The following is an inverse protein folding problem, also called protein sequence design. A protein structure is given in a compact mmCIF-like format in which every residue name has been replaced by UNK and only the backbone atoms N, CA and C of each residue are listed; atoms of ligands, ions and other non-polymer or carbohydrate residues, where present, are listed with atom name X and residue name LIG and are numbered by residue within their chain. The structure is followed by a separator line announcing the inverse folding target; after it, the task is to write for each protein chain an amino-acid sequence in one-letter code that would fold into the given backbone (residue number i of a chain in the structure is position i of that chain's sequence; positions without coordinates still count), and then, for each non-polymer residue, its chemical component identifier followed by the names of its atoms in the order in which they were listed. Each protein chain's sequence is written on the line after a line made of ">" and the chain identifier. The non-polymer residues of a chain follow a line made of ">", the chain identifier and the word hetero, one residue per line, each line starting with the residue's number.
data_IF_723928995632
#
_entry.id   IF_723928995632
#
_cell.length_a   1.000
_cell.length_b   1.000
_cell.length_c   1.000
_cell.angle_alpha   90.00
_cell.angle_beta   90.00
_cell.angle_gamma   90.00
#
_symmetry.space_group_name_H-M   'P 1'
#
loop_
_entity.id
_entity.type
_entity.pdbx_description
1 polymer ?
#
# COMPACT_ATOMS: atom_id res chain seq x y z
N UNK A 1 -36.67 6.94 -18.84
CA UNK A 1 -36.23 7.48 -18.09
C UNK A 1 -35.99 8.76 -18.78
N UNK A 2 -36.63 10.17 -18.52
CA UNK A 2 -35.78 11.49 -18.74
C UNK A 2 -34.73 12.28 -18.21
N UNK A 3 -33.60 11.73 -18.39
CA UNK A 3 -32.36 12.60 -18.11
C UNK A 3 -32.59 13.88 -18.21
N UNK A 4 -32.24 14.43 -16.42
CA UNK A 4 -32.70 16.06 -16.43
C UNK A 4 -31.28 16.61 -17.31
N UNK A 5 -30.97 17.11 -18.22
CA UNK A 5 -29.76 17.59 -19.00
C UNK A 5 -29.09 18.66 -18.09
N UNK A 6 -30.29 19.67 -17.08
CA UNK A 6 -29.61 20.56 -16.21
C UNK A 6 -28.80 19.91 -15.43
N UNK A 7 -28.86 18.73 -14.25
CA UNK A 7 -28.14 17.90 -13.25
C UNK A 7 -26.58 18.31 -14.00
N UNK A 8 -26.63 17.71 -15.17
CA UNK A 8 -25.56 17.08 -15.41
C UNK A 8 -23.95 18.16 -15.82
N UNK A 9 -25.01 19.33 -16.43
CA UNK A 9 -24.11 20.98 -16.24
C UNK A 9 -23.54 21.41 -14.89
N UNK A 10 -24.40 20.96 -14.21
CA UNK A 10 -24.29 21.98 -12.60
C UNK A 10 -23.30 20.99 -12.15
N UNK A 11 -23.06 19.61 -12.28
CA UNK A 11 -22.03 18.93 -12.01
C UNK A 11 -20.54 19.22 -12.55
N UNK A 12 -20.82 19.69 -13.78
CA UNK A 12 -19.39 20.40 -14.22
C UNK A 12 -19.08 21.94 -13.85
N UNK A 13 -20.00 22.80 -13.19
CA UNK A 13 -19.60 24.14 -12.81
C UNK A 13 -19.11 23.79 -11.61
N UNK A 14 -19.34 22.65 -10.44
CA UNK A 14 -19.18 22.55 -9.36
C UNK A 14 -17.58 22.08 -9.36
N UNK A 15 -17.06 21.51 -10.17
CA UNK A 15 -15.46 20.85 -10.33
C UNK A 15 -14.74 22.25 -10.75
N UNK A 16 -15.31 23.21 -11.06
CA UNK A 16 -14.62 24.53 -11.57
C UNK A 16 -14.06 25.01 -9.75
N UNK A 17 -14.65 25.32 -9.07
CA UNK A 17 -14.39 25.89 -7.74
C UNK A 17 -12.72 24.90 -7.18
N UNK A 18 -12.92 23.88 -7.69
CA UNK A 18 -11.18 23.30 -6.81
C UNK A 18 -9.92 23.20 -8.19
N UNK A 19 -9.61 23.46 -9.17
CA UNK A 19 -8.32 23.94 -9.81
C UNK A 19 -8.23 24.93 -10.07
N UNK A 20 -7.21 25.61 -9.17
CA UNK A 20 -5.93 26.58 -9.39
C UNK A 20 -5.00 26.19 -10.11
N UNK A 21 -5.04 25.93 -10.86
CA UNK A 21 -3.46 25.81 -11.90
C UNK A 21 -3.50 26.21 -13.42
N UNK A 22 -2.95 27.05 -13.73
CA UNK A 22 -3.33 27.88 -14.95
C UNK A 22 -3.17 27.17 -16.55
N UNK A 23 -2.17 26.25 -16.16
CA UNK A 23 -2.27 25.35 -17.43
C UNK A 23 -3.17 24.63 -18.10
N UNK A 24 -4.25 24.28 -17.20
CA UNK A 24 -5.47 23.08 -17.22
C UNK A 24 -6.57 23.61 -18.01
N UNK A 25 -6.33 24.78 -18.00
CA UNK A 25 -7.71 25.71 -18.02
C UNK A 25 -7.84 25.64 -19.89
N UNK A 26 -6.79 26.00 -20.57
CA UNK A 26 -7.37 25.89 -22.18
C UNK A 26 -7.46 24.46 -22.48
N UNK A 27 -7.31 23.09 -21.82
CA UNK A 27 -7.57 21.79 -21.81
C UNK A 27 -9.51 21.55 -21.55
N UNK A 28 -9.22 21.56 -20.45
CA UNK A 28 -10.64 22.22 -20.08
C UNK A 28 -12.07 22.36 -21.13
N UNK A 29 -11.27 23.57 -21.42
CA UNK A 29 -12.20 24.87 -22.64
C UNK A 29 -12.48 24.32 -23.29
N UNK A 30 -11.29 23.59 -23.95
CA UNK A 30 -11.81 22.30 -24.86
C UNK A 30 -12.19 21.53 -25.15
N UNK A 31 -12.62 20.72 -24.14
CA UNK A 31 -13.25 19.89 -23.22
C UNK A 31 -14.96 20.62 -23.66
N UNK A 32 -14.90 21.54 -22.87
CA UNK A 32 -16.13 21.71 -22.80
C UNK A 32 -16.89 22.13 -24.01
N UNK A 33 -16.15 22.78 -25.09
CA UNK A 33 -16.47 22.71 -26.26
C UNK A 33 -17.31 21.72 -27.41
N UNK A 34 -16.48 20.70 -26.75
CA UNK A 34 -16.57 19.14 -27.14
C UNK A 34 -17.59 18.42 -26.60
N UNK A 35 -17.64 18.28 -25.67
CA UNK A 35 -19.26 18.14 -24.74
C UNK A 35 -20.48 18.77 -25.40
N UNK A 36 -20.42 20.32 -25.50
CA UNK A 36 -21.54 20.93 -26.12
C UNK A 36 -21.90 20.54 -27.31
N UNK A 37 -20.89 20.53 -28.29
CA UNK A 37 -20.90 19.97 -29.55
C UNK A 37 -21.97 18.82 -30.07
N UNK A 38 -21.69 17.94 -28.87
CA UNK A 38 -21.84 16.25 -29.44
C UNK A 38 -23.00 16.06 -28.88
N UNK A 39 -23.37 17.07 -27.66
CA UNK A 39 -24.81 17.24 -26.85
C UNK A 39 -25.92 17.79 -28.03
N UNK A 40 -25.09 18.81 -28.74
CA UNK A 40 -26.27 19.04 -30.02
C UNK A 40 -26.64 18.30 -31.27
N UNK A 41 -25.91 17.10 -31.12
CA UNK A 41 -25.86 16.35 -32.32
C UNK A 41 -26.52 14.78 -32.21
N UNK A 42 -26.95 14.78 -31.02
CA UNK A 42 -27.87 13.57 -30.39
C UNK A 42 -26.88 12.33 -30.00
N UNK A 43 -25.49 12.79 -30.18
CA UNK A 43 -24.74 11.13 -30.38
C UNK A 43 -24.53 10.90 -28.35
N UNK A 44 -25.71 10.28 -28.06
CA UNK A 44 -25.57 10.04 -26.59
C UNK A 44 -24.63 8.79 -26.07
N UNK A 45 -24.20 7.86 -27.29
CA UNK A 45 -23.57 6.88 -26.94
C UNK A 45 -22.26 6.49 -27.47
N UNK A 46 -21.72 8.24 -27.89
CA UNK A 46 -19.87 7.92 -28.55
C UNK A 46 -19.71 8.75 -27.30
N UNK A 47 -19.86 9.80 -26.55
CA UNK A 47 -19.18 10.37 -25.52
C UNK A 47 -18.97 9.79 -23.95
N UNK A 48 -19.43 8.71 -24.08
CA UNK A 48 -19.33 8.01 -23.04
C UNK A 48 -17.98 6.71 -22.95
N UNK A 49 -17.07 7.24 -23.94
CA UNK A 49 -15.66 6.98 -23.77
C UNK A 49 -15.35 8.01 -22.45
N UNK A 50 -15.86 7.43 -21.22
CA UNK A 50 -15.34 7.60 -20.01
C UNK A 50 -13.73 7.63 -20.24
N UNK A 51 -12.88 8.92 -20.08
CA UNK A 51 -11.68 8.69 -19.66
C UNK A 51 -11.98 8.22 -18.53
N UNK A 52 -11.29 7.05 -18.84
CA UNK A 52 -11.32 5.94 -17.65
C UNK A 52 -10.01 6.63 -17.03
N UNK A 53 -10.20 7.28 -15.83
CA UNK A 53 -9.88 8.42 -15.02
C UNK A 53 -8.51 7.29 -14.57
N UNK A 54 -6.83 7.10 -14.95
CA UNK A 54 -6.34 6.39 -14.50
C UNK A 54 -5.83 6.68 -13.64
N UNK A 55 -5.48 5.45 -12.78
CA UNK A 55 -5.79 5.91 -11.27
C UNK A 55 -4.26 6.78 -11.12
N UNK A 56 -3.72 7.64 -9.53
CA UNK A 56 -2.32 7.72 -9.49
C UNK A 56 -1.90 6.47 -9.83
N UNK A 57 0.02 7.06 -10.13
CA UNK A 57 0.72 6.20 -10.22
C UNK A 57 2.17 6.53 -9.63
N UNK A 58 2.94 5.10 -9.18
CA UNK A 58 4.20 5.43 -8.25
C UNK A 58 4.97 4.54 -9.14
N UNK A 59 6.91 4.99 -9.43
CA UNK A 59 7.69 4.36 -9.70
C UNK A 59 8.07 3.90 -8.44
N UNK A 60 8.85 2.32 -8.59
CA UNK A 60 10.02 1.73 -8.21
C UNK A 60 10.98 1.16 -8.84
N UNK A 61 11.81 2.24 -9.20
CA UNK A 61 13.34 1.42 -9.73
C UNK A 61 12.95 0.86 -11.08
N UNK A 62 12.30 1.71 -11.88
CA UNK A 62 12.16 1.45 -13.39
C UNK A 62 10.44 0.40 -13.30
N UNK A 63 9.49 0.10 -12.27
CA UNK A 63 8.46 -0.42 -12.47
C UNK A 63 7.67 0.82 -11.90
N UNK A 64 7.00 1.28 -12.53
CA UNK A 64 5.73 1.74 -12.54
C UNK A 64 4.03 0.94 -12.14
N UNK A 65 3.90 1.45 -10.54
CA UNK A 65 2.62 0.97 -10.15
C UNK A 65 1.73 1.77 -10.04
N UNK A 66 0.51 0.89 -10.17
CA UNK A 66 -0.84 1.40 -9.65
C UNK A 66 -2.20 0.66 -8.74
N UNK A 67 -3.24 0.51 -8.91
CA UNK A 67 -3.94 -0.34 -8.72
C UNK A 67 -5.55 -0.56 -9.54
N UNK A 68 -5.70 -1.03 -9.47
CA UNK A 68 -7.13 -1.37 -9.91
C UNK A 68 -8.77 -2.22 -9.70
N UNK A 69 -9.56 -1.82 -8.84
CA UNK A 69 -10.89 -1.99 -8.43
C UNK A 69 -11.89 -2.59 -9.63
N UNK A 70 -11.40 -3.04 -11.36
CA UNK A 70 -12.29 -2.86 -12.03
C UNK A 70 -11.85 -4.31 -13.09
N UNK A 71 -12.81 -5.07 -13.08
CA UNK A 71 -12.79 -6.49 -13.88
C UNK A 71 -13.39 -7.21 -14.91
N UNK A 72 -13.10 -7.33 -15.45
CA UNK A 72 -13.33 -8.54 -16.67
C UNK A 72 -13.93 -9.50 -16.44
N UNK A 73 -15.19 -10.40 -16.31
CA UNK A 73 -15.85 -11.74 -16.03
C UNK A 73 -14.38 -12.85 -17.21
N UNK A 74 -14.18 -13.32 -16.45
CA UNK A 74 -13.48 -14.68 -17.57
C UNK A 74 -14.07 -15.91 -17.69
N UNK A 75 -14.99 -16.76 -16.41
CA UNK A 75 -15.28 -18.03 -16.12
C UNK A 75 -15.87 -18.19 -15.07
N UNK A 76 -16.58 -18.91 -14.80
CA UNK A 76 -17.40 -19.61 -13.19
C UNK A 76 -17.59 -20.78 -13.93
N UNK A 77 -17.59 -21.56 -12.36
CA UNK A 77 -17.93 -23.23 -12.33
C UNK A 77 -19.14 -23.42 -12.20
N UNK A 78 -19.98 -22.96 -12.45
CA UNK A 78 -21.36 -22.56 -12.57
C UNK A 78 -22.10 -23.54 -13.54
N UNK A 79 -22.47 -24.52 -13.00
CA UNK A 79 -23.48 -25.63 -13.51
C UNK A 79 -22.57 -26.98 -13.86
N UNK A 80 -21.37 -26.81 -13.55
CA UNK A 80 -20.76 -28.14 -13.58
C UNK A 80 -21.10 -29.38 -12.48
N UNK A 81 -21.52 -29.37 -11.59
CA UNK A 81 -21.88 -30.48 -10.60
C UNK A 81 -20.69 -30.68 -9.43
N UNK A 82 -19.41 -29.34 -9.89
CA UNK A 82 -18.27 -29.42 -9.14
C UNK A 82 -18.49 -29.25 -7.47
N UNK A 83 -18.02 -29.59 -6.18
CA UNK A 83 -18.02 -29.35 -5.12
C UNK A 83 -17.89 -27.96 -4.37
N UNK A 84 -17.06 -27.14 -5.52
CA UNK A 84 -16.99 -25.68 -4.84
C UNK A 84 -17.14 -24.99 -6.04
N UNK A 85 -16.92 -23.48 -5.70
CA UNK A 85 -17.72 -22.73 -6.29
C UNK A 85 -16.33 -21.72 -6.59
N UNK A 86 -16.58 -21.21 -7.56
CA UNK A 86 -15.18 -20.67 -8.52
C UNK A 86 -15.53 -19.50 -9.54
N UNK A 87 -15.25 -18.27 -9.34
CA UNK A 87 -15.16 -17.49 -10.64
C UNK A 87 -13.96 -16.92 -10.73
N UNK A 88 -13.50 -16.53 -11.96
CA UNK A 88 -12.43 -15.92 -12.18
C UNK A 88 -12.50 -14.42 -13.05
N UNK A 89 -11.79 -13.48 -13.11
CA UNK A 89 -11.71 -12.58 -13.56
C UNK A 89 -10.39 -11.85 -13.77
N UNK A 90 -10.19 -10.93 -14.85
CA UNK A 90 -8.94 -10.44 -15.20
C UNK A 90 -9.03 -9.09 -14.73
N UNK A 91 -7.98 -8.57 -14.01
CA UNK A 91 -8.10 -7.16 -13.90
C UNK A 91 -8.20 -6.18 -14.76
N UNK A 92 -8.88 -4.81 -15.58
CA UNK A 92 -8.54 -4.48 -16.40
C UNK A 92 -7.53 -3.14 -16.37
N UNK A 93 -6.85 -3.58 -17.35
CA UNK A 93 -5.59 -2.29 -17.61
C UNK A 93 -5.93 -1.04 -17.67
N UNK A 94 -4.72 -0.11 -17.11
CA UNK A 94 -5.01 1.42 -17.42
C UNK A 94 -3.43 1.83 -18.06
N UNK A 95 -3.75 1.93 -19.35
CA UNK A 95 -2.60 2.07 -20.65
C UNK A 95 -2.13 1.00 -20.40
N UNK A 96 -0.68 1.13 -20.28
CA UNK A 96 0.06 0.10 -20.38
C UNK A 96 0.79 -0.41 -19.00
N UNK A 97 -0.32 -0.34 -18.30
CA UNK A 97 -0.54 -1.05 -16.97
C UNK A 97 -1.17 -2.09 -17.03
N UNK A 98 -0.96 -3.05 -16.69
CA UNK A 98 -1.43 -4.62 -16.95
C UNK A 98 -1.23 -5.21 -15.66
N UNK A 99 -2.09 -6.32 -15.59
CA UNK A 99 -2.04 -7.26 -14.27
C UNK A 99 -0.77 -8.60 -14.49
N UNK A 100 -0.80 -9.01 -13.12
CA UNK A 100 -0.04 -9.51 -13.00
C UNK A 100 -0.44 -11.51 -13.72
N UNK A 101 -1.43 -11.24 -13.38
CA UNK A 101 -2.35 -12.75 -13.52
C UNK A 101 -3.63 -12.29 -13.48
N UNK A 102 -4.48 -13.24 -13.34
CA UNK A 102 -6.03 -13.37 -13.14
C UNK A 102 -6.42 -13.30 -11.88
N UNK A 103 -7.26 -12.74 -11.01
CA UNK A 103 -8.08 -13.56 -10.31
C UNK A 103 -8.91 -13.64 -10.32
N UNK A 104 -8.63 -15.36 -9.09
CA UNK A 104 -9.35 -16.48 -8.39
C UNK A 104 -10.21 -16.05 -7.50
N UNK A 105 -11.77 -15.70 -7.32
CA UNK A 105 -12.36 -16.09 -6.44
C UNK A 105 -13.10 -17.07 -5.80
N UNK A 106 -13.05 -17.69 -4.63
CA UNK A 106 -13.91 -19.01 -4.72
C UNK A 106 -15.10 -19.02 -4.30
N UNK A 107 -15.97 -18.38 -4.64
CA UNK A 107 -17.07 -17.82 -4.15
C UNK A 107 -17.72 -17.05 -6.01
N UNK A 108 -19.09 -17.12 -6.04
CA UNK A 108 -19.94 -16.63 -6.88
C UNK A 108 -20.02 -15.24 -6.95
N UNK A 109 -20.30 -14.50 -7.67
CA UNK A 109 -20.18 -12.97 -7.48
C UNK A 109 -19.49 -11.94 -7.77
N UNK A 110 -20.09 -10.69 -8.75
CA UNK A 110 -19.44 -10.21 -9.17
C UNK A 110 -18.63 -9.10 -8.30
N UNK A 111 -16.94 -8.88 -8.59
CA UNK A 111 -16.06 -8.38 -7.85
C UNK A 111 -15.41 -7.17 -7.73
N UNK A 112 -16.36 -6.43 -8.71
CA UNK A 112 -15.85 -5.10 -9.53
C UNK A 112 -16.25 -4.06 -8.60
N UNK A 113 -15.34 -3.06 -8.02
CA UNK A 113 -15.66 -2.54 -7.25
C UNK A 113 -15.53 -2.96 -5.52
N UNK A 114 -15.06 -4.19 -5.04
CA UNK A 114 -15.49 -4.80 -4.17
C UNK A 114 -13.93 -5.35 -3.75
N UNK A 115 -13.02 -5.42 -4.95
CA UNK A 115 -11.69 -6.18 -4.67
C UNK A 115 -10.53 -5.13 -5.55
N UNK A 116 -9.80 -4.88 -4.74
CA UNK A 116 -8.48 -4.17 -6.09
C UNK A 116 -7.23 -5.36 -5.72
N UNK A 117 -6.86 -4.84 -6.79
CA UNK A 117 -5.32 -5.70 -7.50
C UNK A 117 -4.07 -4.86 -7.74
N UNK A 118 -3.10 -4.52 -7.76
CA UNK A 118 -1.71 -4.15 -8.22
C UNK A 118 -1.98 -4.19 -9.85
N UNK A 119 -1.72 -3.25 -10.86
CA UNK A 119 -1.22 -3.05 -11.99
C UNK A 119 0.06 -2.87 -11.93
N UNK A 120 1.17 -3.15 -13.10
CA UNK A 120 1.98 -3.03 -13.22
C UNK A 120 2.82 -2.51 -15.05
N UNK A 121 3.66 -1.92 -14.82
CA UNK A 121 3.86 -1.09 -16.38
C UNK A 121 5.62 -0.78 -16.68
N UNK A 122 6.01 -0.47 -17.65
CA UNK A 122 7.21 0.66 -17.73
C UNK A 122 7.10 1.51 -16.97
N UNK A 123 8.23 1.86 -15.92
CA UNK A 123 8.21 3.27 -15.58
C UNK A 123 8.99 4.18 -16.63
N UNK A 124 8.65 5.29 -17.09
CA UNK A 124 9.74 6.23 -17.97
C UNK A 124 10.48 6.81 -17.06
N UNK A 125 10.85 6.78 -15.90
CA UNK A 125 11.89 6.85 -15.01
C UNK A 125 12.79 6.12 -14.50
N UNK A 126 13.05 4.62 -15.41
CA UNK A 126 13.81 3.57 -15.48
C UNK A 126 15.16 3.89 -15.55
N UNK A 127 16.06 3.56 -14.85
CA UNK A 127 17.40 3.60 -14.87
C UNK A 127 18.22 3.48 -16.70
N UNK A 128 18.81 3.79 -16.71
CA UNK A 128 19.66 3.94 -17.70
C UNK A 128 20.74 2.92 -17.22
N UNK A 129 20.70 1.66 -18.78
CA UNK A 129 21.66 1.13 -18.82
C UNK A 129 21.10 -0.61 -18.26
N UNK A 130 19.70 -0.54 -17.59
CA UNK A 130 19.22 -1.83 -17.30
C UNK A 130 18.38 -2.51 -18.37
N UNK A 131 18.02 -3.43 -18.26
CA UNK A 131 16.99 -4.25 -18.95
C UNK A 131 15.82 -3.67 -18.58
N UNK A 132 13.95 -3.61 -19.06
CA UNK A 132 13.08 -2.76 -18.60
C UNK A 132 12.58 -3.56 -17.42
N UNK A 133 11.96 -3.27 -16.56
CA UNK A 133 11.23 -3.93 -15.04
C UNK A 133 10.28 -5.00 -15.86
N UNK A 134 9.80 -4.91 -16.74
CA UNK A 134 8.43 -5.57 -17.54
C UNK A 134 8.58 -6.23 -19.08
N UNK A 135 8.28 -7.35 -19.08
CA UNK A 135 8.51 -7.87 -20.40
C UNK A 135 7.60 -8.53 -20.82
N UNK A 136 6.76 -8.79 -22.04
CA UNK A 136 5.47 -9.62 -22.80
C UNK A 136 5.35 -10.47 -22.44
N UNK A 137 5.20 -11.94 -22.19
CA UNK A 137 5.03 -13.18 -22.16
C UNK A 137 5.42 -13.45 -23.87
N UNK A 138 5.98 -14.34 -23.95
CA UNK A 138 6.38 -14.91 -25.46
C UNK A 138 5.34 -15.67 -25.82
N UNK A 139 4.59 -16.75 -24.85
CA UNK A 139 3.94 -17.71 -25.33
C UNK A 139 3.06 -17.96 -23.98
N UNK A 140 1.93 -18.83 -24.12
CA UNK A 140 1.39 -19.66 -23.12
C UNK A 140 1.63 -21.08 -23.31
N UNK A 141 1.41 -21.50 -22.03
CA UNK A 141 1.02 -23.06 -21.57
C UNK A 141 -0.32 -23.19 -21.27
N UNK A 142 -1.31 -24.36 -22.17
CA UNK A 142 -2.40 -24.55 -21.33
C UNK A 142 -2.25 -25.50 -20.31
N UNK A 143 -2.84 -24.65 -19.49
CA UNK A 143 -2.81 -25.96 -17.70
C UNK A 143 -4.12 -26.16 -17.78
N UNK A 144 -5.26 -25.77 -18.28
CA UNK A 144 -6.19 -26.60 -18.02
C UNK A 144 -7.42 -26.42 -19.00
N UNK A 145 -8.68 -26.78 -18.95
CA UNK A 145 -9.54 -26.60 -19.75
C UNK A 145 -11.22 -27.12 -19.24
N UNK A 146 -12.21 -26.26 -19.79
CA UNK A 146 -13.40 -26.63 -19.09
C UNK A 146 -14.13 -28.06 -19.13
N UNK A 147 -13.30 -28.40 -20.48
CA UNK A 147 -14.14 -29.26 -21.88
C UNK A 147 -14.34 -30.76 -20.60
N UNK A 148 -15.56 -31.39 -21.27
CA UNK A 148 -16.26 -32.29 -20.74
C UNK A 148 -16.95 -31.77 -18.96
N UNK A 149 -16.50 -31.05 -18.40
CA UNK A 149 -17.30 -30.48 -17.20
C UNK A 149 -18.78 -30.63 -17.01
N UNK A 150 -19.26 -30.40 -18.33
CA UNK A 150 -20.71 -29.92 -18.60
C UNK A 150 -21.55 -28.61 -18.19
N UNK A 151 -20.41 -28.05 -17.43
CA UNK A 151 -20.60 -26.70 -17.04
C UNK A 151 -21.21 -25.65 -17.86
N UNK A 152 -22.17 -24.47 -17.45
CA UNK A 152 -22.61 -23.15 -18.33
C UNK A 152 -21.62 -22.31 -18.96
N UNK A 153 -20.34 -22.60 -18.54
CA UNK A 153 -19.52 -21.61 -19.34
C UNK A 153 -18.31 -22.41 -19.99
N UNK A 154 -17.66 -22.20 -21.24
CA UNK A 154 -16.47 -22.79 -21.55
C UNK A 154 -15.12 -21.73 -21.14
N UNK A 155 -14.22 -22.90 -20.72
CA UNK A 155 -13.08 -21.70 -20.11
C UNK A 155 -11.56 -22.51 -20.28
N UNK A 156 -10.69 -21.55 -20.23
CA UNK A 156 -9.21 -22.65 -20.31
C UNK A 156 -8.33 -21.72 -19.48
N UNK A 157 -7.42 -22.23 -18.26
CA UNK A 157 -6.57 -21.35 -17.59
C UNK A 157 -4.73 -22.01 -18.25
N UNK A 158 -4.24 -20.82 -18.50
CA UNK A 158 -3.22 -20.18 -18.90
C UNK A 158 -2.06 -19.88 -18.33
N UNK A 159 -1.06 -20.40 -18.63
CA UNK A 159 0.81 -19.51 -17.90
C UNK A 159 1.32 -19.33 -18.27
N UNK A 160 1.87 -18.14 -18.82
CA UNK A 160 2.47 -17.25 -19.20
C UNK A 160 4.02 -17.80 -19.42
N UNK A 161 4.84 -17.53 -20.29
CA UNK A 161 5.76 -18.34 -20.72
C UNK A 161 6.91 -17.09 -20.60
N UNK A 162 7.27 -16.46 -19.41
CA UNK A 162 8.01 -15.85 -19.30
C UNK A 162 9.02 -15.62 -20.42
N UNK A 163 10.20 -14.23 -21.18
CA UNK A 163 11.32 -15.08 -21.91
C UNK A 163 12.18 -14.03 -21.29
N UNK A 164 13.68 -14.46 -21.35
CA UNK A 164 14.88 -15.15 -20.55
C UNK A 164 14.89 -13.47 -19.39
N UNK A 165 15.70 -13.73 -18.66
CA UNK A 165 15.09 -12.90 -17.38
C UNK A 165 14.16 -12.23 -16.90
N UNK A 166 13.07 -12.73 -17.08
CA UNK A 166 11.88 -12.71 -16.61
C UNK A 166 11.56 -13.79 -16.42
N UNK A 167 10.15 -13.88 -15.14
CA UNK A 167 9.17 -14.41 -14.02
C UNK A 167 8.07 -14.26 -14.61
N UNK A 168 6.61 -15.13 -15.09
CA UNK A 168 5.56 -14.91 -15.11
C UNK A 168 4.84 -14.73 -13.63
N UNK A 169 3.98 -13.97 -12.96
CA UNK A 169 4.06 -13.83 -11.82
C UNK A 169 2.71 -14.72 -11.26
N UNK A 170 1.50 -14.74 -12.29
CA UNK A 170 0.46 -15.73 -12.03
C UNK A 170 -0.14 -16.11 -13.51
N UNK A 171 -1.03 -17.53 -13.43
CA UNK A 171 -1.65 -17.91 -14.36
C UNK A 171 -3.20 -16.66 -14.99
N UNK A 172 -3.28 -17.13 -15.91
CA UNK A 172 -4.54 -16.44 -16.94
C UNK A 172 -5.70 -17.22 -17.14
N UNK A 173 -7.00 -16.86 -16.69
CA UNK A 173 -8.36 -17.33 -17.23
C UNK A 173 -8.70 -17.08 -18.29
N UNK A 174 -8.98 -17.09 -19.26
CA UNK A 174 -9.70 -16.79 -20.69
C UNK A 174 -11.01 -17.76 -21.20
N UNK A 175 -11.96 -17.25 -21.78
CA UNK A 175 -12.94 -17.14 -21.77
C UNK A 175 -12.97 -17.89 -23.26
N UNK A 176 -13.59 -19.60 -23.13
CA UNK A 176 -13.88 -20.32 -24.60
C UNK A 176 -13.11 -21.34 -24.36
N UNK A 177 -13.18 -22.24 -25.54
CA UNK A 177 -11.89 -23.14 -25.84
C UNK A 177 -10.94 -22.46 -26.83
N UNK A 178 -9.48 -22.90 -26.16
CA UNK A 178 -8.44 -22.97 -27.98
C UNK A 178 -8.53 -21.23 -28.07
N UNK A 179 -8.49 -20.52 -27.04
CA UNK A 179 -8.49 -19.25 -27.21
C UNK A 179 -7.58 -18.41 -26.07
N UNK A 180 -6.34 -19.07 -26.49
CA UNK A 180 -4.94 -18.52 -25.66
C UNK A 180 -5.41 -16.65 -25.76
N UNK A 181 -5.09 -16.36 -24.51
CA UNK A 181 -5.34 -15.11 -23.67
C UNK A 181 -4.53 -14.38 -24.94
N UNK A 182 -4.44 -13.18 -24.57
CA UNK A 182 -3.46 -11.93 -25.67
C UNK A 182 -1.98 -11.82 -24.49
N UNK A 183 -0.79 -11.75 -25.05
CA UNK A 183 0.16 -11.55 -24.46
C UNK A 183 -0.09 -10.33 -24.02
N UNK A 184 -0.71 -9.07 -24.72
CA UNK A 184 -0.74 -8.06 -23.87
C UNK A 184 -1.61 -8.35 -22.32
N UNK A 185 -2.35 -8.93 -22.39
CA UNK A 185 -3.27 -9.49 -20.61
C UNK A 185 -2.04 -9.01 -19.46
N UNK A 186 -0.93 -9.32 -19.71
CA UNK A 186 -0.05 -9.67 -18.09
C UNK A 186 1.08 -8.65 -18.59
N UNK A 187 1.95 -8.87 -17.45
CA UNK A 187 3.39 -8.68 -17.22
C UNK A 187 4.41 -10.16 -16.60
N UNK A 188 5.31 -9.90 -17.56
CA UNK A 188 6.13 -10.57 -16.61
C UNK A 188 7.48 -9.75 -16.08
N UNK A 189 7.71 -10.16 -14.62
CA UNK A 189 8.74 -9.23 -14.36
C UNK A 189 10.36 -9.45 -13.89
N UNK A 190 11.11 -8.67 -14.53
CA UNK A 190 12.42 -8.53 -14.35
C UNK A 190 12.87 -9.46 -13.05
N UNK A 191 13.41 -10.47 -13.42
CA UNK A 191 13.92 -11.84 -12.32
C UNK A 191 14.14 -10.92 -10.79
N UNK A 192 15.11 -10.13 -10.60
CA UNK A 192 15.43 -9.31 -9.53
C UNK A 192 14.43 -8.47 -9.10
N UNK A 193 13.47 -8.22 -9.42
CA UNK A 193 12.21 -7.79 -9.28
C UNK A 193 11.19 -8.90 -8.54
N UNK A 194 11.71 -10.11 -8.62
CA UNK A 194 10.88 -11.53 -8.16
C UNK A 194 11.65 -11.59 -6.71
N UNK A 195 10.50 -12.50 -6.11
CA UNK A 195 10.97 -13.60 -4.70
C UNK A 195 10.32 -14.62 -4.88
N UNK A 196 10.74 -15.67 -4.71
CA UNK A 196 9.52 -17.22 -4.21
C UNK A 196 9.20 -16.37 -3.00
N UNK A 197 8.04 -17.26 -2.84
CA UNK A 197 7.01 -17.28 -1.35
C UNK A 197 6.59 -18.79 -1.50
N UNK A 198 5.62 -18.35 -1.32
CA UNK A 198 4.33 -19.53 -0.95
C UNK A 198 2.76 -19.53 -1.30
N UNK A 199 2.24 -21.01 -0.52
CA UNK A 199 0.47 -20.88 -1.49
C UNK A 199 -0.17 -21.05 0.12
N UNK A 200 -1.29 -20.56 -0.06
CA UNK A 200 -2.31 -20.86 0.53
C UNK A 200 -2.11 -22.44 1.56
N UNK A 201 -2.77 -22.50 2.36
CA UNK A 201 -2.37 -24.28 3.41
C UNK A 201 -3.35 -25.08 2.27
N UNK A 202 -4.61 -24.54 1.38
CA UNK A 202 -5.21 -25.35 0.58
C UNK A 202 -5.48 -24.50 -0.91
N UNK A 203 -5.68 -25.68 -1.89
CA UNK A 203 -6.45 -25.20 -2.96
C UNK A 203 -8.04 -24.14 -2.70
N UNK A 204 -7.80 -23.18 -3.42
CA UNK A 204 -8.95 -22.08 -3.23
C UNK A 204 -10.09 -22.92 -4.20
N UNK A 205 -9.72 -23.34 -5.38
CA UNK A 205 -10.65 -24.18 -6.49
C UNK A 205 -10.43 -25.39 -6.77
N UNK A 206 -10.93 -26.45 -7.20
CA UNK A 206 -10.45 -27.56 -7.89
C UNK A 206 -11.87 -28.37 -8.65
N UNK A 207 -11.26 -28.60 -10.00
CA UNK A 207 -12.09 -29.18 -10.70
C UNK A 207 -12.87 -30.52 -10.18
N UNK A 208 -12.29 -30.99 -9.10
CA UNK A 208 -12.75 -32.40 -8.43
C UNK A 208 -14.29 -32.56 -8.97
N UNK A 209 -14.96 -33.59 -9.73
CA UNK A 209 -16.51 -34.12 -9.30
C UNK A 209 -17.34 -32.84 -10.53
N UNK A 210 -16.21 -32.45 -11.17
CA UNK A 210 -17.10 -31.50 -12.55
C UNK A 210 -17.00 -32.37 -13.97
N UNK A 211 -16.51 -33.24 -13.96
CA UNK A 211 -16.46 -34.20 -15.23
C UNK A 211 -15.30 -33.65 -16.10
N UNK A 212 -14.71 -32.57 -15.89
CA UNK A 212 -13.60 -32.06 -16.91
C UNK A 212 -12.84 -33.01 -17.13
N UNK A 213 -12.13 -33.14 -18.74
CA UNK A 213 -11.67 -34.29 -19.27
C UNK A 213 -10.11 -34.06 -18.43
N UNK A 214 -9.82 -33.04 -17.65
CA UNK A 214 -8.29 -33.21 -17.19
C UNK A 214 -8.51 -32.40 -16.02
N UNK A 215 -7.91 -32.92 -14.61
CA UNK A 215 -7.85 -32.06 -13.42
C UNK A 215 -7.01 -31.46 -13.22
N UNK A 216 -7.32 -30.35 -12.73
CA UNK A 216 -6.77 -29.03 -11.72
C UNK A 216 -7.22 -28.77 -10.43
N UNK A 217 -6.08 -28.03 -9.91
CA UNK A 217 -6.29 -27.62 -8.36
C UNK A 217 -5.69 -25.57 -8.29
N UNK A 218 -6.28 -25.01 -8.08
CA UNK A 218 -5.76 -23.56 -8.21
C UNK A 218 -5.28 -22.89 -6.63
N UNK A 219 -3.96 -22.28 -6.64
CA UNK A 219 -3.19 -22.33 -5.23
C UNK A 219 -3.30 -20.44 -5.50
N UNK A 220 -3.60 -19.90 -4.38
CA UNK A 220 -3.34 -18.56 -4.26
C UNK A 220 -1.76 -18.25 -3.87
N UNK A 221 -0.80 -17.15 -4.18
CA UNK A 221 0.13 -17.15 -3.63
C UNK A 221 -0.09 -16.02 -2.86
N UNK A 222 0.74 -16.27 -1.83
CA UNK A 222 0.95 -15.53 -0.29
C UNK A 222 1.92 -14.76 0.14
N UNK A 223 2.12 -13.54 0.31
CA UNK A 223 3.31 -12.96 1.26
C UNK A 223 3.97 -13.54 2.19
N UNK A 224 5.00 -13.70 1.87
CA UNK A 224 5.94 -14.04 3.44
C UNK A 224 6.42 -13.14 3.48
N UNK A 225 6.81 -12.24 5.26
CA UNK A 225 7.92 -11.98 6.07
C UNK A 225 8.93 -11.96 5.07
N UNK A 226 9.21 -10.34 5.01
CA UNK A 226 11.06 -10.50 4.56
C UNK A 226 11.86 -10.16 5.76
N UNK A 227 11.51 -11.21 6.99
CA UNK A 227 12.46 -11.06 8.31
C UNK A 227 12.38 -9.53 8.40
N UNK A 228 12.99 -9.41 9.84
CA UNK A 228 12.99 -7.96 10.97
C UNK A 228 14.09 -7.43 9.83
N UNK A 229 15.32 -7.43 9.89
CA UNK A 229 16.22 -6.64 9.25
C UNK A 229 15.62 -5.89 7.88
N UNK A 230 14.39 -6.53 7.16
CA UNK A 230 14.06 -6.08 6.09
C UNK A 230 15.16 -5.97 4.77
N UNK A 231 14.82 -5.05 3.64
CA UNK A 231 15.07 -5.00 2.80
C UNK A 231 14.99 -3.33 1.93
N UNK A 232 15.64 -3.20 0.67
CA UNK A 232 15.50 -2.45 -0.15
C UNK A 232 14.07 -2.81 -1.04
N UNK A 233 14.21 -3.98 -1.38
CA UNK A 233 13.03 -4.66 -1.69
C UNK A 233 11.95 -5.11 -0.92
N UNK A 234 10.73 -4.89 -0.73
CA UNK A 234 9.72 -4.84 -0.26
C UNK A 234 8.88 -6.24 -1.28
N UNK A 235 8.15 -7.32 -0.52
CA UNK A 235 7.14 -7.85 -1.31
C UNK A 235 6.08 -7.82 -1.32
N UNK A 236 5.45 -7.63 -2.26
CA UNK A 236 3.84 -7.06 -2.10
C UNK A 236 2.85 -8.26 -2.49
N UNK A 237 1.79 -8.00 -1.55
CA UNK A 237 0.63 -9.01 -2.18
C UNK A 237 0.29 -9.30 -3.68
N UNK A 238 0.43 -10.51 -4.38
CA UNK A 238 -0.01 -10.39 -5.88
C UNK A 238 -1.29 -10.66 -6.23
N UNK A 239 -1.90 -11.16 -5.12
CA UNK A 239 -3.17 -11.25 -5.51
C UNK A 239 -3.77 -11.93 -6.68
N UNK A 240 -2.87 -13.13 -7.17
CA UNK A 240 -3.03 -14.05 -8.36
C UNK A 240 -2.77 -15.96 -7.85
N UNK A 241 -2.80 -16.44 -8.74
CA UNK A 241 -3.32 -17.76 -8.10
C UNK A 241 -2.03 -18.40 -9.43
N UNK A 242 -1.71 -19.86 -9.11
CA UNK A 242 -1.03 -20.91 -9.82
C UNK A 242 -1.89 -22.33 -10.54
N UNK A 243 -2.16 -22.86 -11.10
CA UNK A 243 -2.90 -23.75 -11.33
C UNK A 243 -1.72 -25.24 -11.61
N UNK A 244 -2.42 -25.91 -11.05
CA UNK A 244 -1.63 -27.34 -11.34
C UNK A 244 -2.24 -28.32 -11.92
N UNK A 245 -1.83 -28.86 -12.77
CA UNK A 245 -2.43 -30.20 -13.70
C UNK A 245 -2.43 -30.99 -12.33
N UNK A 246 -3.85 -31.14 -12.40
CA UNK A 246 -4.05 -32.32 -10.86
C UNK A 246 -4.58 -31.61 -9.83
N UNK A 247 -4.95 -32.55 -8.81
CA UNK A 247 -5.43 -32.23 -7.25
C UNK A 247 -4.22 -31.95 -6.43
N UNK A 248 -2.83 -32.18 -6.47
CA UNK A 248 -1.91 -31.80 -5.64
C UNK A 248 -1.50 -30.07 -6.09
N UNK A 249 -0.59 -29.57 -5.00
CA UNK A 249 -0.13 -28.47 -4.86
C UNK A 249 0.92 -28.23 -5.98
N UNK A 250 0.37 -26.91 -6.93
CA UNK A 250 1.56 -26.63 -8.00
C UNK A 250 2.85 -26.29 -7.52
N UNK A 251 3.98 -26.49 -8.16
CA UNK A 251 5.23 -26.78 -7.84
C UNK A 251 5.93 -25.50 -7.32
N UNK A 252 5.98 -25.38 -6.11
CA UNK A 252 6.70 -23.88 -5.16
C UNK A 252 7.30 -23.10 -6.08
N UNK A 253 8.41 -23.87 -6.75
CA UNK A 253 9.13 -22.62 -7.85
C UNK A 253 8.49 -21.34 -8.53
N UNK A 254 7.33 -21.79 -9.41
CA UNK A 254 6.08 -20.97 -8.89
C UNK A 254 5.54 -19.75 -8.53
N UNK A 255 5.43 -19.93 -6.97
CA UNK A 255 5.21 -19.48 -6.39
C UNK A 255 6.04 -18.39 -6.03
N UNK A 256 5.60 -16.99 -6.78
CA UNK A 256 6.47 -15.80 -6.73
C UNK A 256 5.76 -14.37 -6.42
N UNK A 257 6.37 -13.60 -6.04
CA UNK A 257 6.00 -12.29 -5.27
C UNK A 257 6.15 -11.09 -6.06
N UNK A 258 5.94 -10.06 -6.40
CA UNK A 258 6.82 -8.95 -6.78
C UNK A 258 7.41 -7.94 -5.77
N UNK A 259 8.50 -7.75 -6.15
CA UNK A 259 9.57 -6.65 -5.35
C UNK A 259 9.19 -5.13 -5.62
N UNK A 260 8.82 -4.34 -4.42
CA UNK A 260 9.07 -2.95 -4.90
C UNK A 260 10.46 -2.35 -4.27
N UNK A 261 11.55 -1.69 -5.17
CA UNK A 261 12.52 -1.11 -4.22
C UNK A 261 12.13 -0.10 -3.74
N UNK A 262 12.09 0.22 -2.54
CA UNK A 262 11.91 1.59 -1.47
C UNK A 262 13.26 0.96 -0.90
N UNK A 263 14.57 2.40 -1.18
CA UNK A 263 15.79 2.49 -0.62
C UNK A 263 15.30 2.99 1.01
N UNK A 264 16.56 2.91 1.70
CA UNK A 264 16.65 3.77 3.19
C UNK A 264 17.03 4.90 2.96
N UNK A 265 16.43 5.53 3.10
CA UNK A 265 16.53 7.30 3.35
C UNK A 265 16.28 7.71 4.88
N UNK A 266 16.72 7.21 5.48
CA UNK A 266 16.00 7.64 6.84
C UNK A 266 17.77 8.83 7.50
N UNK A 267 17.26 9.78 8.00
CA UNK A 267 18.17 10.67 8.88
C UNK A 267 17.96 10.70 10.47
N UNK A 268 19.32 10.66 10.98
CA UNK A 268 19.69 10.61 11.89
C UNK A 268 18.67 12.04 12.74
N UNK A 269 18.46 11.95 13.74
CA UNK A 269 18.13 12.96 14.57
C UNK A 269 19.22 13.41 15.68
N UNK A 270 20.14 14.75 15.10
CA UNK A 270 21.13 15.33 15.42
C UNK A 270 21.28 16.82 16.14
N UNK A 271 19.72 17.08 16.45
CA UNK A 271 19.15 18.54 16.64
C UNK A 271 19.55 18.62 18.15
N UNK A 272 20.55 19.37 19.19
CA UNK A 272 20.85 19.26 19.83
C UNK A 272 20.22 19.94 20.61
N UNK A 273 20.08 19.68 22.15
CA UNK A 273 19.30 20.09 23.42
C UNK A 273 19.13 21.65 23.46
N UNK A 274 17.69 21.81 23.16
CA UNK A 274 17.68 23.52 22.86
C UNK A 274 18.15 24.14 24.38
N UNK A 275 18.70 25.34 24.25
CA UNK A 275 19.26 26.32 25.28
C UNK A 275 18.22 27.22 25.69
N UNK A 276 18.21 26.88 27.02
CA UNK A 276 17.05 27.86 27.86
C UNK A 276 17.89 28.97 28.68
N UNK A 277 17.61 29.97 28.63
CA UNK A 277 17.85 31.80 28.85
C UNK A 277 16.71 32.19 29.10
N UNK A 278 16.48 32.93 30.38
CA UNK A 278 15.96 34.43 30.92
C UNK A 278 14.85 34.72 30.28
N UNK A 279 15.20 34.58 28.71
CA UNK A 279 13.92 35.61 27.28
C UNK A 279 13.64 34.02 26.87
N UNK A 280 14.06 33.38 26.91
CA UNK A 280 13.90 31.78 25.95
C UNK A 280 12.95 30.72 26.98
N UNK A 281 12.76 31.10 28.01
CA UNK A 281 12.39 29.88 28.70
C UNK A 281 11.02 29.50 28.21
N UNK A 282 10.92 28.18 27.37
CA UNK A 282 9.73 27.67 26.52
C UNK A 282 8.55 27.36 27.47
N UNK A 283 7.63 26.82 27.16
CA UNK A 283 6.01 26.69 27.62
C UNK A 283 5.94 25.23 27.50
N UNK A 284 5.35 24.08 28.39
CA UNK A 284 4.59 23.16 27.95
C UNK A 284 4.17 22.33 26.77
N UNK A 285 4.69 21.73 25.90
CA UNK A 285 4.24 20.82 24.84
C UNK A 285 4.99 22.07 23.40
N UNK A 286 6.25 22.62 23.97
CA UNK A 286 6.65 23.41 22.75
C UNK A 286 7.38 22.59 22.54
N UNK A 287 8.12 22.51 20.74
CA UNK A 287 9.03 21.46 19.93
C UNK A 287 9.71 22.27 19.48
N UNK A 288 11.09 21.69 19.39
CA UNK A 288 12.28 21.98 19.12
C UNK A 288 12.83 20.72 17.49
N UNK A 289 13.28 21.54 16.68
CA UNK A 289 14.07 20.94 16.27
C UNK A 289 13.33 19.16 15.18
N UNK A 290 11.89 20.01 14.85
CA UNK A 290 11.40 18.97 14.54
C UNK A 290 11.54 18.77 12.58
N UNK A 291 11.87 17.35 12.60
CA UNK A 291 12.12 16.98 11.85
C UNK A 291 11.55 15.43 10.87
N UNK A 292 11.11 15.43 9.79
CA UNK A 292 10.77 14.00 8.92
C UNK A 292 12.22 13.61 8.84
N UNK A 293 12.30 12.35 9.62
CA UNK A 293 13.81 11.44 9.59
C UNK A 293 13.40 10.08 8.55
N UNK A 294 11.88 9.96 7.67
CA UNK A 294 12.07 9.13 6.73
C UNK A 294 10.67 8.87 6.52
N UNK A 295 10.35 8.67 4.86
CA UNK A 295 9.29 7.99 4.67
C UNK A 295 9.21 7.14 3.32
N UNK A 296 7.82 6.20 3.33
CA UNK A 296 7.86 4.95 2.44
C UNK A 296 6.25 5.28 2.13
N UNK A 297 6.26 5.20 0.46
CA UNK A 297 4.85 5.29 -0.36
C UNK A 297 4.97 3.79 -0.81
N UNK A 298 3.93 3.04 -0.55
CA UNK A 298 3.67 2.11 -0.42
C UNK A 298 2.06 1.84 -1.34
N UNK A 299 1.97 0.78 -2.37
CA UNK A 299 -0.30 0.70 -2.32
C UNK A 299 -0.78 0.24 -1.11
N UNK A 300 -2.10 0.61 -1.00
CA UNK A 300 -3.05 0.62 0.16
C UNK A 300 -2.67 -1.31 0.50
N UNK A 301 -2.39 -1.53 -0.92
CA UNK A 301 -2.63 -3.80 -0.47
C UNK A 301 -1.73 -3.60 0.46
N UNK A 302 -0.76 -3.29 0.20
CA UNK A 302 0.23 -3.44 1.40
C UNK A 302 0.12 -3.73 3.06
N UNK A 303 -0.91 -2.83 3.20
CA UNK A 303 -1.35 -2.39 4.83
C UNK A 303 -2.95 -3.15 4.58
N UNK A 304 -3.29 -2.98 4.17
CA UNK A 304 -5.32 -3.08 4.71
C UNK A 304 -5.70 -4.29 2.95
N UNK A 305 -6.28 -4.89 3.80
CA UNK A 305 -6.83 -6.13 2.93
C UNK A 305 -7.33 -5.88 0.82
N UNK A 306 -7.10 -6.52 -0.10
CA UNK A 306 -7.36 -5.79 -0.78
C UNK A 306 -9.38 -5.19 -1.27
N UNK A 307 -10.35 -6.25 -0.09
CA UNK A 307 -11.42 -5.34 0.38
C UNK A 307 -11.69 -4.33 0.80
N UNK A 308 -10.50 -3.84 1.55
CA UNK A 308 -10.94 -3.05 2.29
C UNK A 308 -11.64 -1.83 2.18
N UNK A 309 -12.86 -1.47 2.07
CA UNK A 309 -13.55 -0.21 1.96
C UNK A 309 -12.89 1.36 1.83
N UNK A 310 -11.33 1.24 2.82
CA UNK A 310 -10.85 2.79 2.92
C UNK A 310 -10.22 2.72 1.24
N UNK A 311 -9.90 1.51 1.28
CA UNK A 311 -8.74 1.50 -0.15
C UNK A 311 -9.83 1.49 -1.59
N UNK A 312 -10.97 1.19 -1.34
CA UNK A 312 -12.01 0.80 -2.72
C UNK A 312 -12.40 2.54 -3.00
N UNK A 313 -12.33 3.04 -1.77
CA UNK A 313 -13.11 4.87 -1.40
C UNK A 313 -11.47 5.82 -2.20
N UNK A 314 -10.90 5.04 -1.96
CA UNK A 314 -9.72 5.82 -2.26
C UNK A 314 -9.14 5.30 -3.82
N UNK A 315 -9.37 4.30 -4.64
CA UNK A 315 -8.89 3.76 -5.44
C UNK A 315 -7.99 4.91 -6.88
N UNK A 316 -8.43 5.67 -6.87
CA UNK A 316 -7.86 6.85 -7.73
C UNK A 316 -6.55 6.95 -7.24
N UNK A 317 -6.05 7.58 -6.44
CA UNK A 317 -5.23 7.63 -5.21
C UNK A 317 -4.19 6.73 -4.26
N UNK A 318 -3.96 5.00 -4.75
CA UNK A 318 -4.24 4.38 -3.96
C UNK A 318 -2.93 3.45 -3.21
N UNK A 319 -2.32 4.92 -2.59
CA UNK A 319 -1.16 4.83 -2.34
C UNK A 319 -1.43 5.16 -0.78
N UNK A 320 -0.38 4.34 -0.06
CA UNK A 320 -0.04 5.71 1.57
C UNK A 320 1.18 5.94 1.54
N UNK A 321 1.28 7.29 1.99
CA UNK A 321 2.52 7.37 2.54
C UNK A 321 2.83 7.48 3.78
N UNK A 322 3.36 6.50 4.50
CA UNK A 322 4.03 6.49 6.00
C UNK A 322 5.43 6.86 6.11
N UNK A 323 5.10 8.03 7.20
CA UNK A 323 6.32 8.89 7.74
C UNK A 323 6.80 8.19 9.26
N UNK A 324 7.86 9.12 9.16
CA UNK A 324 8.31 8.68 10.79
C UNK A 324 9.26 10.46 10.94
N UNK A 325 8.44 10.66 12.02
CA UNK A 325 8.71 12.32 12.42
C UNK A 325 9.30 12.37 13.82
N UNK A 326 10.15 13.26 14.32
CA UNK A 326 11.18 13.34 15.47
C UNK A 326 11.26 14.76 16.06
N UNK A 327 11.10 15.05 17.45
CA UNK A 327 11.53 16.61 17.96
C UNK A 327 11.82 16.43 19.10
N UNK A 328 12.39 17.74 19.65
CA UNK A 328 12.30 17.37 21.46
C UNK A 328 10.95 18.35 21.63
N UNK A 329 10.82 17.78 22.59
CA UNK A 329 9.40 18.19 23.39
C UNK A 329 9.51 18.81 24.56
N UNK A 330 9.04 19.76 24.87
CA UNK A 330 9.10 20.52 26.38
C UNK A 330 8.06 19.41 27.43
N UNK A 331 8.49 19.01 28.39
CA UNK A 331 7.42 17.82 29.38
C UNK A 331 7.18 18.77 30.30
N UNK A 332 7.92 19.42 31.08
CA UNK A 332 7.30 20.22 32.03
C UNK A 332 8.17 21.56 32.62
N UNK A 333 7.79 22.64 33.19
CA UNK A 333 8.97 23.86 33.39
C UNK A 333 8.32 24.38 34.60
N UNK A 334 8.83 24.78 35.35
CA UNK A 334 9.12 25.45 36.86
C UNK A 334 9.80 26.19 37.18
N UNK A 335 9.71 27.40 37.08
CA UNK A 335 9.61 28.34 37.63
C UNK A 335 10.35 28.90 39.00
N UNK A 336 11.45 29.21 39.68
CA UNK A 336 11.35 29.26 41.44
C UNK A 336 11.96 30.44 41.04
N UNK A 337 10.97 31.24 41.59
CA UNK A 337 11.29 32.76 41.93
C UNK A 337 11.89 33.60 43.31
N UNK A 338 11.71 32.21 44.09
CA UNK A 338 11.76 31.71 45.61
C UNK A 338 13.77 31.83 45.83
N UNK A 339 14.13 32.34 46.80
CA UNK A 339 15.32 32.18 47.48
C UNK A 339 15.20 30.63 47.50
N UNK A 340 14.29 29.68 48.08
CA UNK A 340 14.29 28.13 48.59
C UNK A 340 14.67 27.22 47.40
N UNK A 341 15.30 26.11 47.39
CA UNK A 341 14.78 25.00 46.72
C UNK A 341 13.55 24.25 47.23
N UNK A 342 12.79 24.26 45.90
CA UNK A 342 11.48 23.26 46.30
C UNK A 342 11.85 21.77 45.28
N UNK A 343 11.47 20.55 45.79
CA UNK A 343 11.08 19.13 45.16
C UNK A 343 10.25 19.00 43.92
N UNK A 344 10.41 18.17 42.81
CA UNK A 344 9.34 17.89 41.64
C UNK A 344 9.34 16.83 41.74
N UNK A 345 8.59 15.88 41.13
CA UNK A 345 8.73 14.89 40.36
C UNK A 345 7.87 14.48 39.01
N UNK A 346 8.49 13.74 38.45
CA UNK A 346 7.26 13.23 36.87
C UNK A 346 7.63 12.32 36.40
N UNK A 347 6.34 11.68 36.01
CA UNK A 347 6.25 10.70 35.50
C UNK A 347 5.72 10.71 33.55
N UNK A 348 6.87 9.90 32.92
CA UNK A 348 6.95 9.91 31.53
C UNK A 348 6.22 8.50 31.14
N UNK A 349 5.32 8.28 30.49
CA UNK A 349 5.44 6.77 29.27
C UNK A 349 6.18 7.18 27.76
N UNK A 350 6.91 6.35 27.77
CA UNK A 350 7.59 6.36 26.74
C UNK A 350 7.17 4.94 25.64
N UNK A 351 7.45 4.59 24.39
CA UNK A 351 7.00 4.00 23.54
C UNK A 351 5.79 3.93 23.48
N UNK A 352 5.15 3.16 22.33
CA UNK A 352 3.88 2.69 21.77
C UNK A 352 3.41 1.69 22.92
N UNK A 353 1.82 2.32 23.27
CA UNK A 353 0.88 1.77 23.51
C UNK A 353 0.39 0.51 23.12
N UNK A 354 -0.18 -0.72 23.27
CA UNK A 354 -1.24 -1.66 22.95
C UNK A 354 -2.34 -1.01 21.86
N UNK A 355 -3.10 -0.13 22.95
CA UNK A 355 -3.92 0.31 22.26
C UNK A 355 -3.68 1.57 20.82
N UNK A 356 -2.82 2.29 21.36
CA UNK A 356 -2.37 2.69 19.90
C UNK A 356 -1.85 2.17 18.70
N UNK A 357 -1.01 1.16 19.08
CA UNK A 357 -0.61 0.46 18.06
C UNK A 357 -2.11 -0.06 17.24
N UNK A 358 -3.37 -0.96 18.41
CA UNK A 358 -3.87 -1.35 17.77
C UNK A 358 -5.12 -0.76 16.95
N UNK A 359 -5.25 0.78 17.22
CA UNK A 359 -6.13 1.99 16.50
C UNK A 359 -5.60 2.35 15.36
N UNK A 360 -3.70 1.84 15.17
CA UNK A 360 -3.03 2.19 13.80
C UNK A 360 -3.12 1.14 12.94
N UNK A 361 -3.66 0.27 13.32
CA UNK A 361 -3.70 -1.05 12.55
C UNK A 361 -5.41 -0.95 11.98
N UNK A 362 -6.43 -0.79 12.93
CA UNK A 362 -7.11 -0.72 12.42
C UNK A 362 -7.86 0.30 11.48
N UNK A 363 -6.97 1.86 11.64
CA UNK A 363 -7.09 2.93 10.68
C UNK A 363 -6.40 2.28 9.37
N UNK A 364 -5.33 2.08 9.85
CA UNK A 364 -4.32 2.48 8.64
C UNK A 364 -4.27 1.06 8.09
N UNK A 365 -3.64 -0.13 8.88
CA UNK A 365 -3.09 -1.01 8.81
C UNK A 365 -1.94 -1.28 8.45
N UNK A 366 -1.54 -0.40 9.57
CA UNK A 366 -0.30 0.12 10.06
C UNK A 366 0.29 -0.69 11.41
N UNK A 367 0.83 -1.77 11.39
CA UNK A 367 1.27 -2.25 12.85
C UNK A 367 2.92 -1.87 13.30
N UNK A 368 2.80 -1.46 14.74
CA UNK A 368 4.01 -1.28 15.36
C UNK A 368 4.00 -1.93 16.44
N UNK A 369 5.42 -2.36 16.97
CA UNK A 369 6.07 -2.76 18.10
C UNK A 369 7.18 -3.04 18.23
N UNK A 370 7.55 -3.08 19.52
CA UNK A 370 8.83 -3.66 19.88
C UNK A 370 10.10 -4.97 19.19
N UNK A 371 8.96 -5.70 18.90
CA UNK A 371 9.40 -7.08 18.65
C UNK A 371 9.72 -6.74 16.61
N UNK A 372 9.49 -6.20 15.70
CA UNK A 372 9.43 -6.14 14.64
C UNK A 372 8.86 -4.76 14.14
N UNK A 373 9.49 -3.94 14.63
CA UNK A 373 9.40 -2.46 14.42
C UNK A 373 8.02 -1.67 13.54
N UNK A 374 8.13 -1.36 12.19
CA UNK A 374 6.53 -0.90 11.45
C UNK A 374 6.37 -1.88 10.53
N UNK A 375 5.24 -2.24 10.55
CA UNK A 375 5.09 -3.57 9.58
C UNK A 375 3.57 -2.87 8.73
N UNK A 376 3.61 -3.12 7.30
CA UNK A 376 2.07 -3.66 6.83
C UNK A 376 1.35 -4.68 7.46
N UNK A 377 0.08 -4.85 7.52
CA UNK A 377 -0.65 -5.74 8.20
C UNK A 377 -1.01 -6.66 7.49
N UNK A 378 -1.73 -6.31 6.19
CA UNK A 378 -1.94 -7.06 5.03
C UNK A 378 -0.68 -7.92 4.46
N UNK A 379 0.19 -7.34 4.19
CA UNK A 379 1.47 -8.06 3.67
C UNK A 379 2.32 -8.62 4.75
N UNK A 380 2.16 -8.69 5.96
CA UNK A 380 3.01 -8.90 6.57
C UNK A 380 4.42 -8.58 6.76
N UNK A 381 4.82 -7.71 5.82
CA UNK A 381 6.34 -7.18 5.33
C UNK A 381 6.65 -6.09 6.53
N UNK A 382 7.79 -6.36 6.91
CA UNK A 382 8.47 -5.15 7.80
C UNK A 382 9.51 -3.72 7.00
N UNK A 383 8.90 -3.17 7.48
CA UNK A 383 9.67 -1.42 6.89
C UNK A 383 10.73 -1.54 7.73
N UNK A 384 11.58 -1.97 8.68
CA UNK A 384 12.54 -1.74 9.55
C UNK A 384 13.69 -0.92 8.80
N UNK A 385 13.95 -1.58 7.70
CA UNK A 385 15.23 -1.43 6.82
C UNK A 385 15.24 0.15 6.23
N UNK A 386 13.35 1.03 6.31
CA UNK A 386 13.62 2.48 5.75
C UNK A 386 12.99 2.91 7.29
N UNK A 387 13.00 2.48 8.19
CA UNK A 387 12.94 3.31 9.56
C UNK A 387 13.71 3.11 10.29
N UNK A 388 14.48 2.59 10.25
CA UNK A 388 15.97 2.81 11.27
C UNK A 388 17.54 2.62 10.72
N UNK A 389 18.04 3.06 11.39
CA UNK A 389 19.48 3.55 10.54
C UNK A 389 20.09 2.06 10.55
N UNK A 390 20.99 1.75 9.36
CA UNK A 390 20.97 0.68 8.65
C UNK A 390 22.57 0.15 9.57
N UNK A 391 22.80 0.44 10.75
CA UNK A 391 23.71 -0.12 11.71
C UNK A 391 23.06 -0.65 12.79
N UNK A 392 21.53 0.17 12.97
CA UNK A 392 20.72 -0.40 14.05
C UNK A 392 19.80 -1.49 14.21
N UNK A 393 19.86 -2.40 14.80
CA UNK A 393 18.59 -3.54 14.91
C UNK A 393 17.52 -3.61 15.91
N UNK A 394 18.04 -2.71 16.92
CA UNK A 394 16.94 -2.23 17.84
C UNK A 394 15.78 -1.69 18.09
N UNK A 395 14.71 -2.03 17.96
CA UNK A 395 13.43 -1.32 18.17
C UNK A 395 13.05 -1.21 19.26
N UNK A 396 13.36 -0.82 20.66
CA UNK A 396 13.35 -0.49 21.97
C UNK A 396 12.60 0.79 22.12
N UNK A 397 12.77 1.63 21.02
CA UNK A 397 11.80 2.99 21.04
C UNK A 397 10.20 2.61 21.02
N UNK A 398 9.88 1.51 20.27
CA UNK A 398 8.29 1.11 20.59
C UNK A 398 7.93 0.20 21.35
N UNK A 399 8.75 -0.31 23.14
CA UNK A 399 8.88 -0.68 23.87
C UNK A 399 7.88 0.22 24.64
N UNK A 400 6.61 -0.41 25.35
CA UNK A 400 5.67 0.31 26.09
C UNK A 400 6.38 0.49 27.36
N UNK A 401 6.94 1.71 28.11
CA UNK A 401 7.15 1.76 29.00
C UNK A 401 6.98 2.79 30.26
N UNK A 402 7.35 3.16 31.27
CA UNK A 402 7.59 4.70 32.03
C UNK A 402 7.99 4.86 32.62
N UNK A 403 8.59 6.06 33.46
CA UNK A 403 10.03 6.21 34.20
C UNK A 403 9.45 7.62 34.94
N UNK A 404 9.83 7.61 36.31
CA UNK A 404 9.46 8.37 37.06
C UNK A 404 10.91 9.42 37.92
N UNK A 405 11.09 10.34 37.42
CA UNK A 405 11.96 11.37 37.44
C UNK A 405 11.81 12.22 38.82
N UNK A 406 12.54 12.47 40.13
CA UNK A 406 12.53 13.51 41.23
C UNK A 406 13.58 14.01 40.70
N UNK A 407 13.29 15.56 40.97
CA UNK A 407 14.35 16.34 40.78
C UNK A 407 14.25 17.72 41.59
N UNK A 408 15.10 18.44 42.48
CA UNK A 408 15.06 19.76 42.95
C UNK A 408 15.11 20.63 41.42
N UNK A 409 14.65 22.10 41.96
CA UNK A 409 14.36 23.06 41.00
C UNK A 409 14.80 23.93 42.25
N UNK A 410 16.17 24.54 42.09
CA UNK A 410 16.98 25.53 42.81
C UNK A 410 16.43 26.64 43.42
N UNK A 411 16.43 27.48 44.18
CA UNK A 411 15.80 29.22 44.23
C UNK A 411 16.69 29.50 43.26
N UNK A 412 15.71 30.85 42.78
CA UNK A 412 16.08 31.86 41.68
C UNK A 412 16.42 30.87 39.83
N UNK A 413 15.81 29.85 39.72
CA UNK A 413 16.28 29.02 39.15
C UNK A 413 14.86 28.36 37.59
N UNK A 414 14.99 28.29 36.57
CA UNK A 414 14.23 28.21 35.88
C UNK A 414 14.49 26.45 35.15
N UNK A 415 13.81 25.42 35.76
CA UNK A 415 14.45 24.09 34.92
C UNK A 415 13.48 23.49 34.08
N UNK A 416 13.33 22.92 33.18
CA UNK A 416 12.60 22.56 32.13
C UNK A 416 13.23 21.20 31.75
N UNK A 417 12.10 20.76 31.77
CA UNK A 417 12.48 19.00 30.87
C UNK A 417 11.92 18.84 29.89
N UNK A 418 12.83 17.86 29.03
CA UNK A 418 12.88 17.69 27.48
C UNK A 418 12.76 16.41 27.79
N UNK A 419 11.88 16.02 26.50
CA UNK A 419 11.96 14.34 25.71
C UNK A 419 11.89 14.30 24.51
N UNK A 420 12.32 13.32 23.87
CA UNK A 420 12.28 13.06 22.30
C UNK A 420 10.74 12.40 22.00
N UNK A 421 10.26 13.04 21.32
CA UNK A 421 8.59 12.61 20.77
C UNK A 421 8.97 11.94 19.65
N UNK A 422 8.69 11.08 19.01
CA UNK A 422 8.15 10.37 17.79
C UNK A 422 6.52 10.36 17.32
N UNK A 423 6.92 10.79 15.86
CA UNK A 423 5.18 11.26 15.10
C UNK A 423 5.37 9.61 14.43
N UNK A 424 4.59 8.79 14.29
CA UNK A 424 4.22 8.05 12.84
C UNK A 424 3.17 8.77 12.26
N UNK A 425 2.88 8.58 11.50
CA UNK A 425 1.64 9.26 10.25
C UNK A 425 1.06 8.25 8.93
N UNK A 426 0.53 8.45 8.61
CA UNK A 426 -0.13 7.26 8.07
C UNK A 426 -0.86 7.98 6.63
N UNK A 427 -0.46 8.61 5.61
CA UNK A 427 -1.75 9.67 4.84
C UNK A 427 -1.91 9.10 3.52
N UNK A 428 -3.14 9.52 3.05
CA UNK A 428 -3.83 8.66 1.83
C UNK A 428 -2.97 9.46 0.88
N UNK A 429 -2.96 9.33 -0.35
CA UNK A 429 -2.95 9.87 -1.62
C UNK A 429 -3.11 10.79 -2.02
N UNK A 430 -5.34 11.00 -1.30
CA UNK A 430 -5.53 12.27 -1.37
C UNK A 430 -5.42 13.33 -0.68
N UNK A 431 -4.19 12.89 0.47
CA UNK A 431 -3.75 14.01 1.61
C UNK A 431 -4.22 13.60 2.83
N UNK A 432 -5.63 12.41 3.04
CA UNK A 432 -6.67 12.53 4.43
C UNK A 432 -4.66 11.70 5.04
N UNK A 433 -5.22 11.78 6.44
CA UNK A 433 -4.60 11.13 7.48
C UNK A 433 -5.61 9.99 7.83
N UNK A 434 -5.11 8.94 7.59
CA UNK A 434 -5.95 7.69 7.96
C UNK A 434 -5.93 7.18 9.46
N UNK A 435 -4.06 7.74 9.86
CA UNK A 435 -3.93 7.28 11.45
C UNK A 435 -2.61 8.26 11.66
N UNK A 436 -2.43 8.87 12.83
CA UNK A 436 -1.07 9.29 13.33
C UNK A 436 -1.31 9.12 15.29
N UNK A 437 -0.17 8.85 15.21
CA UNK A 437 0.47 8.44 16.53
C UNK A 437 1.40 9.14 17.22
N UNK A 438 1.84 9.47 18.34
CA UNK A 438 2.53 10.01 19.13
C UNK A 438 3.29 9.47 20.33
N UNK A 439 4.29 9.04 20.31
CA UNK A 439 5.09 8.10 21.55
C UNK A 439 6.48 9.32 22.05
N UNK A 440 6.44 9.55 23.28
CA UNK A 440 7.88 9.57 23.44
C UNK A 440 8.87 8.41 23.13
N UNK A 441 9.99 8.44 22.84
CA UNK A 441 10.79 7.53 21.88
C UNK A 441 11.68 6.56 22.71
N UNK A 442 11.94 7.20 24.10
CA UNK A 442 12.67 6.04 24.61
C UNK A 442 12.59 6.96 26.36
N UNK A 443 13.34 6.24 27.22
CA UNK A 443 13.26 6.66 28.61
C UNK A 443 14.44 7.59 28.78
N UNK A 444 14.92 8.24 27.99
CA UNK A 444 15.43 9.27 27.96
C UNK A 444 14.89 10.30 28.08
N UNK A 445 16.02 11.20 29.26
CA UNK A 445 15.09 13.00 29.76
C UNK A 445 16.13 13.64 29.75
N UNK A 446 15.85 14.84 29.77
CA UNK A 446 16.79 15.82 29.64
C UNK A 446 16.65 17.11 30.23
N UNK A 447 17.31 17.50 31.52
CA UNK A 447 16.92 18.58 31.81
C UNK A 447 17.93 19.56 31.09
N UNK A 448 17.11 20.72 30.93
CA UNK A 448 17.51 22.27 30.72
C UNK A 448 17.55 23.32 31.68
N UNK A 449 17.74 24.61 31.52
CA UNK A 449 17.23 25.59 32.67
C UNK A 449 18.12 27.07 32.32
N UNK A 450 17.98 27.93 32.98
CA UNK A 450 18.28 29.03 33.40
C UNK A 450 18.37 29.35 34.77
N UNK A 451 19.47 30.39 34.87
CA UNK A 451 19.47 31.27 35.97
C UNK A 451 18.12 32.26 36.03
N UNK A 452 17.69 32.70 36.63
CA UNK A 452 16.02 33.84 36.86
C UNK A 452 17.03 35.21 37.69
N UNK A 453 18.34 35.34 38.31
CA UNK A 453 18.31 36.41 38.96
C UNK A 453 18.99 37.76 38.11
#
# INVERSE_FOLDING_TARGET
>A
MSYDVKSSIDLLEMNESVNHRQNDGEVYSAIKLLVKNEVERGLLNVLVVLFEMTNATWDYDGLRVTMTSTFDWRWSDSGSGGKRNGTFFHPRAQGNLCALGSYGNPAYGEITGKKSVILVGPSPNAPAGRSPAVARPTSYTNMWSDSGSGGANDGTMWRPVAPSGYVAMGDVMATGYGKQPSVNDVWCLRSDLTRLSTYEASDFWNDGSSGADRDCSTWKIVTESNGIDGSEYLPIPPYTFRVSQGYGRADTSYAVVPLLRVPNAFKRFDFALPTVTKTTIPSTGDQFGHQEQCSAVLPFIFYLPNDSAWNLARISKPFYTVTREIAWNVEGVWNNDSAGDFNRSKTIKWGISKTQSEEMVHSAGVSVSASYGIKGFESSVTLNYQFTQTTSKSFTEYQEGETTESFVVPGKTAKVLFSKHIWLKAKAGDGTIASQVEMVANNDIHFGGCDLS
#
